data_IF_695144047043
#
_entry.id   IF_695144047043
#
_cell.length_a   1.000
_cell.length_b   1.000
_cell.length_c   1.000
_cell.angle_alpha   90.00
_cell.angle_beta   90.00
_cell.angle_gamma   90.00
#
_symmetry.space_group_name_H-M   'P 1'
#
loop_
_entity.id
_entity.type
_entity.pdbx_description
1 polymer ?
#
# COMPACT_ATOMS: atom_id res chain seq x y z
N UNK A 1 9.58 -1.23 -45.64
CA UNK A 1 9.51 -0.11 -44.64
C UNK A 1 8.31 -0.59 -43.89
N UNK A 2 7.12 -0.86 -44.41
CA UNK A 2 5.78 -0.95 -43.49
C UNK A 2 6.32 -2.84 -42.64
N UNK A 3 7.07 -3.30 -42.88
CA UNK A 3 7.27 -4.06 -42.19
C UNK A 3 8.32 -3.95 -40.67
N UNK A 4 9.01 -2.99 -40.88
CA UNK A 4 9.77 -2.34 -39.87
C UNK A 4 9.05 -1.59 -38.51
N UNK A 5 7.70 -1.01 -39.09
CA UNK A 5 7.30 -0.23 -37.97
C UNK A 5 6.21 -0.91 -37.15
N UNK A 6 5.73 -2.47 -37.89
CA UNK A 6 4.87 -3.28 -37.15
C UNK A 6 5.59 -4.24 -36.53
N UNK A 7 7.43 -4.44 -36.36
CA UNK A 7 8.20 -5.33 -35.87
C UNK A 7 8.47 -4.34 -34.75
N UNK A 8 8.50 -2.84 -34.69
CA UNK A 8 9.19 -1.86 -33.80
C UNK A 8 7.87 -2.03 -32.60
N UNK A 9 6.53 -2.06 -33.13
CA UNK A 9 4.97 -1.85 -32.20
C UNK A 9 5.51 -3.59 -31.49
N UNK A 10 5.43 -4.68 -32.22
CA UNK A 10 5.89 -5.56 -30.92
C UNK A 10 6.74 -5.24 -29.91
N UNK A 11 7.41 -5.46 -30.34
CA UNK A 11 8.91 -4.65 -29.45
C UNK A 11 8.67 -3.94 -28.34
N UNK A 12 7.64 -3.07 -28.58
CA UNK A 12 7.19 -1.54 -27.57
C UNK A 12 5.96 -2.70 -27.15
N UNK A 13 5.50 -3.51 -27.08
CA UNK A 13 4.44 -4.19 -26.00
C UNK A 13 5.00 -5.32 -25.06
N UNK A 14 6.64 -5.83 -25.81
CA UNK A 14 7.77 -6.70 -25.22
C UNK A 14 8.14 -5.88 -24.19
N UNK A 15 7.33 -5.10 -23.04
CA UNK A 15 8.24 -4.43 -22.05
C UNK A 15 8.50 -5.46 -20.80
N UNK A 16 10.45 -5.05 -20.70
CA UNK A 16 11.09 -6.03 -19.85
C UNK A 16 10.42 -6.57 -18.55
N UNK A 17 9.29 -6.52 -18.07
CA UNK A 17 8.80 -6.94 -16.80
C UNK A 17 7.83 -8.12 -17.51
N UNK A 18 7.59 -8.38 -18.38
CA UNK A 18 6.78 -9.24 -19.24
C UNK A 18 7.95 -10.55 -19.28
N UNK A 19 9.09 -10.04 -19.58
CA UNK A 19 10.33 -11.43 -19.39
C UNK A 19 10.24 -11.41 -18.09
N UNK A 20 10.16 -10.81 -16.75
CA UNK A 20 10.63 -11.41 -15.58
C UNK A 20 9.05 -11.35 -14.83
N UNK A 21 8.05 -11.25 -15.23
CA UNK A 21 6.78 -11.80 -14.89
C UNK A 21 6.62 -13.21 -15.50
N UNK A 22 7.18 -13.76 -16.64
CA UNK A 22 7.51 -15.20 -17.34
C UNK A 22 8.42 -16.24 -16.49
N UNK A 23 9.47 -15.42 -15.50
CA UNK A 23 10.25 -16.44 -14.67
C UNK A 23 9.10 -16.72 -13.26
N UNK A 24 7.76 -15.87 -13.23
CA UNK A 24 6.88 -16.16 -11.83
C UNK A 24 6.57 -17.76 -11.84
N UNK A 25 6.70 -18.24 -10.77
CA UNK A 25 6.19 -19.60 -10.81
C UNK A 25 5.10 -20.18 -10.99
N UNK A 26 4.64 -21.21 -11.52
CA UNK A 26 3.21 -21.58 -12.19
C UNK A 26 2.13 -21.20 -10.90
N UNK A 27 2.40 -20.91 -9.65
CA UNK A 27 1.01 -20.30 -8.89
C UNK A 27 0.99 -18.94 -8.91
N UNK A 28 2.03 -18.36 -8.67
CA UNK A 28 1.78 -16.93 -8.35
C UNK A 28 1.24 -16.27 -10.00
N UNK A 29 1.57 -16.59 -10.78
CA UNK A 29 0.77 -16.86 -12.66
C UNK A 29 -0.45 -16.71 -12.62
N UNK A 30 -0.68 -18.09 -11.77
CA UNK A 30 -2.44 -18.00 -11.30
C UNK A 30 -3.29 -17.36 -10.58
N UNK A 31 -2.56 -17.04 -9.24
CA UNK A 31 -3.21 -16.52 -8.35
C UNK A 31 -3.47 -14.76 -9.16
N UNK A 32 -2.30 -14.47 -9.99
CA UNK A 32 -2.11 -13.12 -10.67
C UNK A 32 -3.05 -12.94 -11.88
N UNK A 33 -3.79 -13.51 -12.46
CA UNK A 33 -4.65 -14.31 -13.26
C UNK A 33 -5.79 -14.40 -12.36
N UNK A 34 -5.87 -14.65 -11.41
CA UNK A 34 -7.07 -13.97 -10.51
C UNK A 34 -7.42 -12.42 -9.83
N UNK A 35 -6.55 -11.84 -10.51
CA UNK A 35 -6.49 -10.06 -9.73
C UNK A 35 -5.65 -10.16 -8.59
N UNK A 36 -4.76 -11.33 -8.28
CA UNK A 36 -3.96 -11.34 -6.72
C UNK A 36 -2.77 -11.59 -6.69
N UNK A 37 -2.62 -10.57 -6.41
CA UNK A 37 -0.64 -10.91 -6.54
C UNK A 37 -0.16 -10.82 -4.69
N UNK A 38 0.56 -12.21 -5.06
CA UNK A 38 1.17 -12.39 -3.50
C UNK A 38 2.00 -12.06 -3.03
N UNK A 39 2.74 -11.08 -4.02
CA UNK A 39 4.06 -9.96 -3.50
C UNK A 39 3.29 -8.62 -2.84
N UNK A 40 1.89 -8.36 -3.29
CA UNK A 40 1.45 -7.46 -2.76
C UNK A 40 1.60 -8.01 -0.98
N UNK A 41 1.04 -8.82 -0.27
CA UNK A 41 0.83 -9.38 0.83
C UNK A 41 1.94 -8.79 1.82
N UNK A 42 3.04 -8.75 1.16
CA UNK A 42 4.17 -8.49 2.28
C UNK A 42 4.61 -7.05 2.27
N UNK A 43 4.12 -5.89 1.35
CA UNK A 43 4.11 -4.64 1.08
C UNK A 43 3.73 -3.69 2.23
N UNK A 44 4.68 -2.42 1.96
CA UNK A 44 4.44 -1.44 3.44
C UNK A 44 3.48 -0.98 3.16
N UNK A 45 2.12 -1.08 2.30
CA UNK A 45 0.58 -0.84 2.12
C UNK A 45 -0.25 -1.66 3.23
N UNK A 46 -0.10 -2.65 3.02
CA UNK A 46 -0.79 -4.12 3.93
C UNK A 46 0.10 -3.54 5.12
N UNK A 47 0.96 -3.59 5.42
CA UNK A 47 1.67 -3.69 6.94
C UNK A 47 1.49 -2.72 7.94
N UNK A 48 1.61 -1.24 7.03
CA UNK A 48 1.22 -0.09 7.65
C UNK A 48 -0.32 -0.26 8.44
N UNK A 49 -1.55 -0.39 7.34
CA UNK A 49 -3.12 -0.65 7.37
C UNK A 49 -2.62 -1.85 8.95
N UNK A 50 -2.24 -3.01 8.98
CA UNK A 50 -2.05 -4.13 9.78
C UNK A 50 -2.36 -3.35 11.09
N UNK A 51 -0.87 -2.98 10.91
CA UNK A 51 -0.15 -2.36 12.50
C UNK A 51 -1.11 -1.05 12.71
N UNK A 52 -1.84 -0.15 11.80
CA UNK A 52 -2.78 0.56 12.29
C UNK A 52 -3.94 -0.06 13.47
N UNK A 53 -4.55 -1.44 12.41
CA UNK A 53 -5.82 -1.53 13.39
C UNK A 53 -5.05 -2.64 14.36
N UNK A 54 -4.12 -3.17 14.29
CA UNK A 54 -3.75 -3.75 15.71
C UNK A 54 -3.89 -2.89 16.89
N UNK A 55 -2.80 -1.38 16.28
CA UNK A 55 -2.46 -0.86 17.59
C UNK A 55 -4.11 0.31 18.02
N UNK A 56 -4.97 0.25 17.17
CA UNK A 56 -5.97 1.12 17.57
C UNK A 56 -6.92 0.12 18.55
N UNK A 57 -6.63 -1.29 18.25
CA UNK A 57 -7.77 -2.17 19.08
C UNK A 57 -6.95 -2.85 20.40
N UNK A 58 -5.94 -2.31 20.51
CA UNK A 58 -4.74 -2.86 21.76
C UNK A 58 -5.37 -3.37 23.23
N UNK A 59 -6.51 -2.25 23.26
CA UNK A 59 -7.33 -2.81 24.54
C UNK A 59 -8.28 -4.04 24.26
N UNK A 60 -8.45 -4.44 22.88
CA UNK A 60 -9.94 -5.44 23.08
C UNK A 60 -9.00 -6.78 22.82
N UNK A 61 -9.52 -7.57 23.77
CA UNK A 61 -9.07 -8.90 23.43
C UNK A 61 -10.15 -9.72 22.26
N UNK A 62 -9.48 -9.63 21.53
CA UNK A 62 -10.53 -10.33 20.26
C UNK A 62 -10.09 -12.15 20.72
N UNK A 63 -11.26 -13.01 20.66
CA UNK A 63 -11.51 -14.30 20.57
C UNK A 63 -10.60 -14.95 19.14
N UNK A 64 -10.43 -14.95 18.48
CA UNK A 64 -9.87 -14.71 16.95
C UNK A 64 -9.60 -13.54 16.66
N UNK A 65 -8.05 -13.55 16.06
CA UNK A 65 -7.66 -12.11 15.01
C UNK A 65 -8.26 -11.57 14.05
N UNK A 66 -9.09 -10.62 13.83
CA UNK A 66 -9.80 -10.18 12.88
C UNK A 66 -8.96 -9.91 11.80
N UNK A 67 -8.18 -9.58 11.88
CA UNK A 67 -7.07 -8.77 11.19
C UNK A 67 -6.07 -9.65 9.96
N UNK A 68 -6.16 -9.70 9.27
CA UNK A 68 -5.25 -10.42 8.39
C UNK A 68 -4.30 -9.37 7.25
N UNK A 69 -2.89 -9.67 6.92
CA UNK A 69 -2.26 -9.01 6.20
C UNK A 69 -2.63 -9.58 5.20
N UNK A 70 -2.64 -10.96 4.93
CA UNK A 70 -3.51 -11.80 3.33
C UNK A 70 -4.62 -10.96 3.12
N UNK A 71 -5.61 -10.70 4.23
CA UNK A 71 -7.05 -10.01 4.15
C UNK A 71 -6.98 -8.49 3.33
N UNK A 72 -6.01 -7.76 4.04
CA UNK A 72 -6.08 -6.13 3.97
C UNK A 72 -5.67 -6.25 2.36
N UNK A 73 -4.92 -6.88 1.71
CA UNK A 73 -3.81 -6.65 0.38
C UNK A 73 -5.00 -7.23 -0.54
N UNK A 74 -6.02 -8.41 0.25
CA UNK A 74 -6.94 -8.93 -0.88
C UNK A 74 -8.03 -7.78 -1.12
N UNK A 75 -8.33 -7.00 0.04
CA UNK A 75 -9.00 -5.83 -0.37
C UNK A 75 -9.01 -4.69 -1.16
N UNK A 76 -7.50 -4.32 -1.07
CA UNK A 76 -6.66 -3.36 -1.81
C UNK A 76 -6.51 -3.37 -3.31
N UNK A 77 -6.53 -4.95 -3.30
CA UNK A 77 -6.18 -5.61 -4.85
C UNK A 77 -7.46 -5.62 -5.41
N UNK A 78 -8.78 -5.83 -4.76
CA UNK A 78 -9.92 -6.06 -5.64
C UNK A 78 -10.35 -4.31 -6.23
N UNK A 79 -9.52 -3.39 -5.75
CA UNK A 79 -9.76 -1.93 -6.61
C UNK A 79 -9.21 -2.01 -7.46
N UNK A 80 -9.68 -0.81 -8.63
CA UNK A 80 -8.86 -0.54 -10.07
C UNK A 80 -7.76 -0.04 -10.15
N UNK A 81 -6.94 0.16 -8.82
CA UNK A 81 -5.65 0.53 -9.10
C UNK A 81 -4.76 -0.75 -9.34
N UNK A 82 -5.30 -2.22 -9.46
CA UNK A 82 -4.40 -3.08 -9.71
C UNK A 82 -4.18 -3.13 -11.47
N UNK A 83 -5.13 -2.08 -12.30
CA UNK A 83 -4.38 -1.97 -13.36
C UNK A 83 -3.19 -0.32 -13.65
N UNK A 84 -3.02 0.21 -12.53
CA UNK A 84 -2.00 1.01 -12.37
C UNK A 84 -0.66 0.14 -12.56
N UNK A 85 -0.80 -0.67 -11.33
CA UNK A 85 -0.09 -1.33 -10.57
C UNK A 85 0.58 -2.43 -11.87
N UNK A 86 0.06 -2.97 -12.31
CA UNK A 86 0.29 -4.25 -13.60
C UNK A 86 0.77 -3.33 -14.57
N UNK A 87 0.70 -2.22 -14.91
CA UNK A 87 1.07 -1.38 -15.97
C UNK A 87 2.43 -0.59 -15.45
N UNK A 88 2.81 -0.21 -14.15
CA UNK A 88 3.83 -0.15 -13.98
C UNK A 88 4.98 -1.16 -13.60
N UNK A 89 4.48 -2.51 -13.24
CA UNK A 89 5.13 -3.77 -13.17
C UNK A 89 5.84 -4.28 -14.53
N UNK A 90 5.17 -3.82 -15.40
CA UNK A 90 5.98 -4.24 -16.93
C UNK A 90 6.95 -3.58 -16.33
N UNK A 91 7.76 -2.22 -15.97
CA UNK A 91 8.86 -1.73 -16.02
C UNK A 91 9.55 -1.97 -14.61
N UNK A 92 8.77 -2.40 -13.56
CA UNK A 92 9.82 -1.95 -12.06
C UNK A 92 8.68 -3.25 -11.15
N UNK A 93 9.34 -4.86 -11.02
CA UNK A 93 8.61 -5.42 -10.20
C UNK A 93 8.28 -4.97 -8.94
N UNK A 94 8.79 -3.92 -8.59
CA UNK A 94 8.36 -3.59 -6.87
C UNK A 94 7.34 -2.45 -7.25
N UNK A 95 6.68 -2.34 -8.44
CA UNK A 95 5.50 -1.49 -8.69
C UNK A 95 4.41 -2.53 -8.62
N UNK A 96 4.73 -4.18 -8.18
CA UNK A 96 3.42 -4.55 -7.64
C UNK A 96 3.36 -4.77 -6.01
N UNK A 97 4.38 -3.71 -5.47
CA UNK A 97 3.86 -3.82 -3.89
C UNK A 97 3.27 -2.59 -3.49
N UNK A 98 2.87 -1.91 -4.90
CA UNK A 98 2.86 -0.13 -4.23
C UNK A 98 0.95 -0.24 -3.82
N UNK A 99 0.77 0.31 -2.66
CA UNK A 99 -0.76 0.57 -2.49
C UNK A 99 -0.57 1.98 -2.16
N UNK A 100 -1.67 2.70 -2.70
CA UNK A 100 -2.44 3.95 -3.01
C UNK A 100 -3.11 4.50 -2.20
N UNK A 101 -2.72 5.78 -1.25
CA UNK A 101 -3.76 6.07 -0.36
C UNK A 101 -5.25 5.74 -0.33
N UNK A 102 -6.06 5.74 -1.47
CA UNK A 102 -7.39 5.71 -1.71
C UNK A 102 -7.14 3.82 -1.81
N UNK A 103 -6.50 3.09 -1.68
CA UNK A 103 -6.42 1.48 -1.34
C UNK A 103 -6.27 1.72 -0.20
N UNK A 104 -5.65 2.33 0.93
CA UNK A 104 -5.38 1.75 2.04
C UNK A 104 -7.02 2.57 3.01
N UNK A 105 -7.39 3.82 2.45
CA UNK A 105 -9.21 4.57 3.04
C UNK A 105 -10.06 3.70 2.58
N UNK A 106 -9.60 2.96 1.60
CA UNK A 106 -10.53 1.88 1.07
C UNK A 106 -11.02 0.32 2.47
N UNK A 107 -9.81 0.12 2.78
CA UNK A 107 -9.29 -0.77 4.22
C UNK A 107 -9.60 -0.24 5.36
N UNK A 108 -9.61 0.96 5.56
CA UNK A 108 -9.93 0.93 6.84
C UNK A 108 -11.29 1.85 7.00
N UNK A 109 -12.01 2.13 5.80
CA UNK A 109 -13.45 1.88 5.93
C UNK A 109 -14.32 0.24 6.25
N UNK A 110 -13.73 -0.16 5.72
CA UNK A 110 -14.19 -1.93 5.62
C UNK A 110 -13.77 -2.27 7.18
N UNK A 111 -13.29 -1.47 8.19
CA UNK A 111 -12.80 -1.90 9.12
C UNK A 111 -13.65 -0.55 10.02
N UNK A 112 -14.51 0.20 9.74
CA UNK A 112 -15.30 1.20 10.55
C UNK A 112 -14.08 2.39 11.07
N UNK A 113 -12.79 1.95 10.56
CA UNK A 113 -11.80 3.58 10.42
C UNK A 113 -11.93 4.59 9.46
N UNK A 114 -12.35 5.76 10.26
CA UNK A 114 -12.23 7.22 9.64
C UNK A 114 -11.17 7.59 9.49
N UNK A 115 -10.54 8.53 8.47
CA UNK A 115 -9.60 9.23 8.36
C UNK A 115 -10.02 10.62 7.82
N UNK A 116 -8.45 11.69 8.35
CA UNK A 116 -8.51 12.66 7.82
C UNK A 116 -7.10 13.11 7.46
N UNK A 117 -6.74 13.86 6.25
CA UNK A 117 -5.41 14.19 5.99
C UNK A 117 -5.37 15.54 6.92
N UNK A 118 -3.73 14.96 8.13
CA UNK A 118 -3.54 16.45 8.91
C UNK A 118 -3.07 17.61 8.20
N UNK A 119 -2.99 17.47 6.89
CA UNK A 119 -2.61 18.95 6.52
C UNK A 119 -1.14 19.43 7.05
N UNK A 120 -0.43 18.61 7.53
CA UNK A 120 0.75 19.06 8.08
C UNK A 120 1.71 17.87 7.59
N UNK A 121 3.11 18.02 7.47
CA UNK A 121 3.81 16.84 7.58
C UNK A 121 5.19 16.97 9.10
N UNK A 122 4.45 18.03 9.90
CA UNK A 122 4.94 17.54 11.11
C UNK A 122 4.33 16.55 12.14
N UNK A 123 5.20 15.20 12.19
CA UNK A 123 4.66 14.16 12.96
C UNK A 123 4.50 14.60 14.45
N UNK A 124 4.90 15.62 15.20
CA UNK A 124 4.44 16.11 16.47
C UNK A 124 3.11 16.64 16.30
N UNK A 125 2.48 17.05 15.80
CA UNK A 125 1.03 17.51 15.09
C UNK A 125 0.00 16.17 15.00
N UNK A 126 0.32 14.94 15.51
CA UNK A 126 -0.33 14.28 15.55
C UNK A 126 -0.23 14.08 16.88
N UNK A 127 0.17 14.27 18.11
CA UNK A 127 -0.44 14.16 19.32
C UNK A 127 0.00 12.92 19.75
N UNK A 128 0.64 12.03 21.11
CA UNK A 128 0.77 11.07 21.51
C UNK A 128 0.23 9.76 21.37
N UNK A 129 -1.41 10.28 21.67
CA UNK A 129 -2.09 8.92 21.91
C UNK A 129 -3.56 8.64 20.43
N UNK A 130 -2.94 9.56 19.43
CA UNK A 130 -3.71 8.66 18.13
C UNK A 130 -2.76 8.24 17.40
N UNK A 131 -3.37 7.41 16.01
CA UNK A 131 -2.99 6.94 15.49
C UNK A 131 -2.86 7.67 14.41
N UNK A 132 -1.89 6.86 13.35
CA UNK A 132 -1.74 8.06 12.19
C UNK A 132 -0.74 6.82 10.83
N UNK A 133 -1.33 6.53 9.86
CA UNK A 133 -0.59 6.70 8.49
C UNK A 133 -0.14 7.38 8.16
N UNK A 134 1.41 7.30 7.91
CA UNK A 134 2.12 8.45 7.58
C UNK A 134 3.28 7.89 6.17
N UNK A 135 3.01 8.88 5.19
CA UNK A 135 4.02 8.68 3.68
C UNK A 135 5.32 9.24 4.36
N UNK A 136 5.91 8.23 3.43
CA UNK A 136 7.35 9.11 4.25
C UNK A 136 8.25 8.72 2.79
N UNK A 137 9.30 9.65 2.36
CA UNK A 137 9.63 9.36 1.14
C UNK A 137 11.24 9.27 1.03
N UNK A 138 11.86 8.67 0.35
CA UNK A 138 13.33 9.30 0.27
C UNK A 138 13.64 10.27 -0.43
N UNK A 139 14.33 11.53 0.37
CA UNK A 139 14.95 12.36 -0.66
C UNK A 139 15.67 12.03 -1.80
N UNK A 140 15.41 12.78 -3.23
CA UNK A 140 15.60 12.77 -4.55
C UNK A 140 15.17 11.26 -5.39
N UNK A 141 14.77 10.61 -4.69
CA UNK A 141 13.97 9.16 -5.19
C UNK A 141 12.46 9.39 -5.38
N UNK A 142 12.56 8.23 -6.18
CA UNK A 142 10.63 7.30 -6.19
C UNK A 142 10.45 6.70 -5.16
N UNK A 143 11.67 6.28 -4.13
CA UNK A 143 11.17 4.93 -3.50
C UNK A 143 10.40 6.17 -1.83
N UNK A 144 8.92 5.39 -1.91
CA UNK A 144 7.73 5.50 -1.35
C UNK A 144 7.41 4.44 0.25
N UNK A 145 7.29 5.10 1.31
CA UNK A 145 7.01 3.65 2.19
C UNK A 145 5.62 4.27 3.03
N UNK A 146 4.67 3.82 3.07
CA UNK A 146 4.02 3.48 4.75
C UNK A 146 4.29 3.01 5.68
N UNK A 147 4.08 3.83 6.14
CA UNK A 147 4.12 3.38 7.82
C UNK A 147 3.32 4.01 9.04
N UNK A 148 3.31 3.66 10.13
CA UNK A 148 2.12 3.68 11.21
C UNK A 148 3.08 4.45 12.61
N UNK A 149 2.68 5.23 12.76
CA UNK A 149 2.56 5.87 14.25
C UNK A 149 1.60 5.12 15.13
N UNK A 150 1.69 5.25 16.65
CA UNK A 150 3.53 5.36 17.03
C UNK A 150 3.95 3.75 16.89
N UNK A 151 3.40 3.20 15.93
CA UNK A 151 3.62 1.65 16.11
C UNK A 151 5.18 1.58 15.79
N UNK A 152 6.21 2.63 14.78
CA UNK A 152 7.17 2.59 14.16
C UNK A 152 7.92 3.77 14.86
N UNK A 153 8.51 3.61 16.13
CA UNK A 153 9.65 4.83 16.41
C UNK A 153 10.96 5.86 15.79
N UNK A 154 11.09 4.88 14.26
CA UNK A 154 12.10 5.56 13.89
C UNK A 154 11.07 6.20 12.28
N UNK A 155 9.88 6.71 11.87
CA UNK A 155 9.45 7.33 11.41
C UNK A 155 10.07 8.60 10.52
N UNK A 156 10.74 9.24 11.15
CA UNK A 156 11.41 10.59 10.86
C UNK A 156 12.99 10.24 10.38
N UNK A 157 13.29 8.84 10.52
CA UNK A 157 14.47 8.47 10.76
C UNK A 157 14.62 7.15 9.55
N UNK A 158 13.37 6.86 9.13
CA UNK A 158 13.93 5.68 8.36
C UNK A 158 14.73 5.13 7.16
N UNK A 159 14.96 6.32 6.32
CA UNK A 159 15.98 6.83 5.17
C UNK A 159 17.25 7.30 5.92
N UNK A 160 16.89 7.70 7.44
CA UNK A 160 18.58 8.75 7.92
C UNK A 160 18.22 10.11 7.49
N UNK A 161 19.15 10.31 7.27
CA UNK A 161 18.82 11.67 7.14
C UNK A 161 18.02 12.61 5.79
N UNK A 162 18.06 11.63 4.63
CA UNK A 162 16.97 11.63 4.01
C UNK A 162 16.02 11.39 4.07
N UNK A 163 14.66 11.24 5.20
CA UNK A 163 14.15 10.94 5.13
C UNK A 163 12.65 12.25 5.21
N UNK A 164 12.08 12.10 4.66
CA UNK A 164 11.15 13.17 4.42
C UNK A 164 9.27 12.68 3.95
N UNK A 165 9.18 13.45 5.69
CA UNK A 165 7.26 12.90 5.86
C UNK A 165 6.63 13.44 4.88
N UNK A 166 5.98 13.11 3.95
CA UNK A 166 4.82 13.56 2.64
C UNK A 166 3.51 13.75 2.95
N UNK A 167 2.92 12.91 3.64
CA UNK A 167 1.65 13.04 4.17
C UNK A 167 1.13 12.53 5.57
N UNK A 168 0.38 13.00 6.64
CA UNK A 168 0.05 12.38 7.53
C UNK A 168 -1.23 12.38 7.70
N UNK A 169 -1.86 11.16 8.13
CA UNK A 169 -3.36 11.10 7.62
C UNK A 169 -4.02 10.03 9.17
N UNK A 170 -4.19 10.95 9.74
CA UNK A 170 -4.77 10.40 11.25
C UNK A 170 -5.95 9.63 11.37
N UNK A 171 -5.87 8.51 11.96
CA UNK A 171 -6.97 7.48 12.64
C UNK A 171 -8.10 7.92 13.52
N UNK A 172 -9.59 7.85 13.25
CA UNK A 172 -10.09 7.41 14.33
C UNK A 172 -11.03 6.39 14.04
N UNK A 173 -12.14 5.81 15.25
CA UNK A 173 -12.74 4.82 15.39
C UNK A 173 -14.80 5.79 14.58
N UNK A 174 -15.01 5.49 13.63
CA UNK A 174 -16.26 5.53 13.44
C UNK A 174 -16.82 5.06 14.58
N UNK A 175 -17.68 5.69 14.89
CA UNK A 175 -19.33 5.64 16.08
C UNK A 175 -19.87 4.46 15.28
N UNK A 176 -20.21 3.57 15.82
CA UNK A 176 -21.36 2.16 15.08
C UNK A 176 -22.85 3.30 15.44
N UNK A 177 -22.90 4.57 15.29
CA UNK A 177 -24.08 5.02 14.79
C UNK A 177 -24.03 6.02 13.41
N UNK A 178 -23.87 5.37 12.71
CA UNK A 178 -24.72 5.72 11.11
C UNK A 178 -25.16 4.24 10.71
N UNK A 179 -26.23 4.14 10.44
CA UNK A 179 -26.81 3.22 10.05
C UNK A 179 -27.19 4.50 9.06
N UNK A 180 -27.27 4.06 8.00
CA UNK A 180 -27.70 4.77 6.56
C UNK A 180 -29.03 4.75 6.22
#
# INVERSE_FOLDING_TARGET
>A
MKYLATLLTLLLFGGCGTIRSSKDSAWVKKERAAGRDPVHIGSCGPDAVYDALHYIHRHIKFIRNPFSKKEISIIIQKRHTTACRNFYGIFDERAREISFISDLMAVLRHYNIGVYDLGSNDLKSVGKDRTAIVLIKKKNSLDYHWITYPVNGNITTFYGDDTVIKKIYVLFRLSDGAKL
#
